data_IF_651386418982
#
_entry.id   IF_651386418982
#
_cell.length_a   1.000
_cell.length_b   1.000
_cell.length_c   1.000
_cell.angle_alpha   90.00
_cell.angle_beta   90.00
_cell.angle_gamma   90.00
#
_symmetry.space_group_name_H-M   'P 1'
#
loop_
_entity.id
_entity.type
_entity.pdbx_description
1 polymer ?
#
# COMPACT_ATOMS: atom_id res chain seq x y z
N UNK A 1 -38.50 -32.78 -21.35
CA UNK A 1 -37.61 -32.96 -19.69
C UNK A 1 -37.55 -31.70 -19.00
N UNK A 2 -38.06 -31.09 -18.64
CA UNK A 2 -38.22 -30.29 -17.71
C UNK A 2 -37.45 -30.99 -16.25
N UNK A 3 -36.73 -29.59 -16.01
CA UNK A 3 -35.80 -30.07 -14.51
C UNK A 3 -35.70 -28.67 -14.36
N UNK A 4 -36.54 -28.55 -13.12
CA UNK A 4 -36.93 -27.47 -11.93
C UNK A 4 -35.61 -27.01 -10.88
N UNK A 5 -35.74 -26.52 -10.37
CA UNK A 5 -34.83 -25.41 -9.41
C UNK A 5 -35.11 -26.38 -7.88
N UNK A 6 -33.96 -26.57 -7.33
CA UNK A 6 -34.14 -26.81 -5.99
C UNK A 6 -32.83 -26.38 -5.21
N UNK A 7 -33.18 -25.43 -4.30
CA UNK A 7 -32.37 -24.64 -2.92
C UNK A 7 -32.54 -25.26 -2.01
N UNK A 8 -31.25 -25.83 -1.43
CA UNK A 8 -31.21 -26.38 0.01
C UNK A 8 -30.20 -25.75 0.90
N UNK A 9 -31.05 -24.98 1.98
CA UNK A 9 -30.65 -24.57 3.16
C UNK A 9 -30.64 -25.36 4.49
N UNK A 10 -29.41 -25.21 4.40
CA UNK A 10 -29.86 -25.80 6.15
C UNK A 10 -28.55 -25.65 7.40
N UNK A 11 -29.37 -24.45 7.96
CA UNK A 11 -28.50 -24.02 9.22
C UNK A 11 -28.61 -25.32 10.52
N UNK A 12 -27.77 -25.16 11.45
CA UNK A 12 -27.63 -25.65 12.64
C UNK A 12 -26.51 -25.60 13.91
N UNK A 13 -26.53 -25.00 15.06
CA UNK A 13 -25.14 -24.88 15.86
C UNK A 13 -25.15 -25.78 16.75
N UNK A 14 -24.05 -26.06 17.27
CA UNK A 14 -24.07 -25.96 18.71
C UNK A 14 -22.30 -26.81 19.20
N UNK A 15 -21.24 -26.72 20.13
CA UNK A 15 -21.66 -25.80 21.50
C UNK A 15 -20.18 -26.03 21.96
N UNK A 16 -20.36 -25.44 23.10
CA UNK A 16 -19.00 -24.73 23.95
C UNK A 16 -18.06 -25.44 24.31
N UNK A 17 -16.93 -24.82 25.05
CA UNK A 17 -15.80 -25.27 25.85
C UNK A 17 -14.98 -23.75 26.38
N UNK A 18 -14.65 -23.47 27.07
CA UNK A 18 -14.38 -23.33 28.77
C UNK A 18 -13.06 -23.29 28.68
N UNK A 19 -12.04 -22.23 29.24
CA UNK A 19 -11.14 -22.26 30.73
C UNK A 19 -10.90 -20.86 30.91
N UNK A 20 -10.40 -20.95 32.15
CA UNK A 20 -9.89 -19.76 33.35
C UNK A 20 -8.80 -19.96 33.53
N UNK A 21 -8.11 -18.56 33.65
CA UNK A 21 -6.83 -18.45 33.99
C UNK A 21 -5.95 -17.03 34.24
N UNK A 22 -6.05 -16.03 35.11
CA UNK A 22 -5.83 -15.89 36.78
C UNK A 22 -4.28 -14.92 36.63
N UNK A 23 -4.37 -13.95 37.37
CA UNK A 23 -3.16 -13.20 37.67
C UNK A 23 -2.12 -12.57 37.18
N UNK A 24 -2.03 -12.02 37.45
CA UNK A 24 -1.76 -10.99 38.56
C UNK A 24 -0.56 -9.20 38.40
N UNK A 25 -1.17 -8.31 39.01
CA UNK A 25 -1.05 -7.00 39.40
C UNK A 25 0.10 -6.68 40.46
N UNK A 26 1.30 -6.53 39.96
CA UNK A 26 1.79 -5.82 41.29
C UNK A 26 3.43 -5.14 40.53
N UNK A 27 3.48 -4.45 41.10
CA UNK A 27 5.68 -3.70 41.17
C UNK A 27 5.58 -2.52 40.70
N UNK A 28 4.96 -1.32 40.90
CA UNK A 28 6.01 -0.21 41.96
C UNK A 28 7.75 -0.32 41.33
N UNK A 29 8.26 1.03 40.79
CA UNK A 29 9.79 0.92 40.70
C UNK A 29 10.26 2.47 39.73
N UNK A 30 9.59 3.44 40.50
CA UNK A 30 10.59 4.60 40.07
C UNK A 30 12.06 4.40 40.33
N UNK A 31 12.66 5.10 39.17
CA UNK A 31 14.31 6.22 39.85
C UNK A 31 14.01 7.38 39.06
N UNK A 32 13.79 8.90 40.06
CA UNK A 32 14.78 9.90 39.52
C UNK A 32 15.69 9.96 38.27
N UNK A 33 15.81 11.22 38.32
CA UNK A 33 16.42 12.05 37.19
C UNK A 33 17.82 11.97 37.58
N UNK A 34 18.42 12.70 36.66
CA UNK A 34 19.99 13.38 36.93
C UNK A 34 20.55 13.26 35.59
N UNK A 35 20.51 14.49 35.01
CA UNK A 35 21.35 15.08 34.31
C UNK A 35 22.34 14.81 33.60
N UNK A 36 22.47 15.53 32.08
CA UNK A 36 23.08 16.26 30.67
C UNK A 36 24.36 15.57 31.17
N UNK A 37 25.12 15.52 30.03
CA UNK A 37 26.38 15.52 29.31
C UNK A 37 26.64 15.36 27.76
N UNK A 38 26.83 16.22 26.91
CA UNK A 38 27.21 17.01 25.55
C UNK A 38 27.52 16.27 24.49
N UNK A 39 27.69 17.09 23.20
CA UNK A 39 28.26 16.46 22.14
C UNK A 39 27.49 15.86 21.38
N UNK A 40 27.35 15.97 19.80
CA UNK A 40 27.69 16.80 18.66
C UNK A 40 27.21 16.43 17.49
N UNK A 41 27.46 17.46 16.59
CA UNK A 41 26.64 16.77 15.29
C UNK A 41 27.47 15.63 14.27
N UNK A 42 26.32 15.04 13.64
CA UNK A 42 26.16 13.99 12.79
C UNK A 42 25.22 13.73 12.08
N UNK A 43 25.12 14.01 10.42
CA UNK A 43 24.54 14.14 9.18
C UNK A 43 24.41 12.71 8.88
N UNK A 44 23.09 11.76 9.60
CA UNK A 44 22.94 10.57 8.24
C UNK A 44 21.43 10.66 8.44
N UNK A 45 21.29 10.97 6.53
CA UNK A 45 20.18 10.40 6.37
C UNK A 45 20.05 9.24 6.21
N UNK A 46 19.61 8.05 6.96
CA UNK A 46 18.97 6.85 6.80
C UNK A 46 17.86 6.61 6.58
N UNK A 47 17.13 6.36 5.50
CA UNK A 47 15.74 6.38 5.23
C UNK A 47 15.26 4.96 6.00
N UNK A 48 15.19 5.35 7.20
CA UNK A 48 14.41 4.61 8.23
C UNK A 48 12.74 4.61 7.38
N UNK A 49 12.27 3.10 6.79
CA UNK A 49 11.70 2.98 6.40
C UNK A 49 10.59 2.98 7.80
N UNK A 50 9.94 3.26 8.22
CA UNK A 50 8.79 2.97 9.26
C UNK A 50 8.29 1.37 8.94
N UNK A 51 8.43 0.24 10.41
CA UNK A 51 7.98 -0.67 10.02
C UNK A 51 6.24 -0.52 10.11
N UNK A 52 5.39 -1.40 9.95
CA UNK A 52 4.28 -1.45 10.21
C UNK A 52 3.67 -1.53 11.32
N UNK A 53 4.57 -2.40 12.98
CA UNK A 53 4.31 -2.00 14.02
C UNK A 53 4.55 -0.71 14.26
N UNK A 54 5.78 0.21 13.57
CA UNK A 54 6.16 1.44 14.58
C UNK A 54 4.82 2.16 14.28
N UNK A 55 3.57 2.34 13.19
CA UNK A 55 3.10 2.73 12.76
C UNK A 55 2.07 2.63 13.48
N UNK A 56 1.82 1.56 14.27
CA UNK A 56 0.29 1.18 14.18
C UNK A 56 0.10 1.51 16.61
N UNK A 57 1.43 1.77 16.66
CA UNK A 57 1.54 2.16 18.32
C UNK A 57 1.76 3.62 19.03
N UNK A 58 1.78 4.68 17.56
CA UNK A 58 2.10 5.73 17.78
C UNK A 58 0.75 6.50 17.63
N UNK A 59 0.36 7.85 18.25
CA UNK A 59 -0.75 8.52 17.76
C UNK A 59 -1.05 9.00 16.33
N UNK A 60 -1.32 7.95 15.22
CA UNK A 60 -1.23 7.95 13.98
C UNK A 60 -1.76 9.34 13.13
N UNK A 61 -0.99 10.04 12.87
CA UNK A 61 -1.66 10.93 12.15
C UNK A 61 -1.35 10.50 10.84
N UNK A 62 -2.46 10.52 10.28
CA UNK A 62 -3.04 9.72 8.97
C UNK A 62 -2.50 11.09 8.08
N UNK A 63 -1.51 10.45 6.76
CA UNK A 63 -0.88 10.82 5.89
C UNK A 63 -2.33 12.11 5.21
N UNK A 64 -1.58 12.84 4.60
CA UNK A 64 -2.60 14.62 4.14
C UNK A 64 -2.58 14.15 2.51
N UNK A 65 -1.20 13.79 1.95
CA UNK A 65 -0.22 13.76 0.94
C UNK A 65 -0.58 12.28 0.15
N UNK A 66 -0.76 11.97 -0.87
CA UNK A 66 -0.88 10.19 -2.00
C UNK A 66 0.12 9.63 -1.44
N UNK A 67 1.50 10.35 -1.79
CA UNK A 67 2.76 9.98 -1.76
C UNK A 67 2.92 8.60 0.06
N UNK A 68 2.52 9.46 1.13
CA UNK A 68 2.75 9.35 2.16
C UNK A 68 1.53 8.58 2.76
N UNK A 69 0.25 8.76 1.78
CA UNK A 69 -0.83 7.63 2.06
C UNK A 69 -0.31 6.38 1.43
N UNK A 70 -0.09 6.22 0.17
CA UNK A 70 0.36 5.02 -0.84
C UNK A 70 1.88 4.34 0.29
N UNK A 71 2.58 5.16 0.81
CA UNK A 71 3.04 4.42 1.85
C UNK A 71 2.77 3.62 3.13
N UNK A 72 2.31 4.30 3.59
CA UNK A 72 1.52 3.72 4.56
C UNK A 72 0.65 2.38 4.29
N UNK A 73 -0.42 2.84 3.27
CA UNK A 73 -0.80 1.91 2.67
C UNK A 73 -0.08 0.66 2.20
N UNK A 74 0.95 0.57 1.96
CA UNK A 74 1.66 -0.54 0.86
C UNK A 74 2.02 -1.20 2.09
N UNK A 75 2.77 -0.52 4.00
CA UNK A 75 3.01 -1.09 5.11
C UNK A 75 2.23 -2.02 5.46
N UNK A 76 0.75 -1.40 5.55
CA UNK A 76 -0.44 -1.91 5.95
C UNK A 76 -0.85 -3.13 4.95
N UNK A 77 -0.33 -3.27 3.94
CA UNK A 77 -0.97 -4.67 3.30
C UNK A 77 0.27 -5.44 2.96
N UNK A 78 1.79 -5.19 3.87
CA UNK A 78 2.76 -5.76 3.12
C UNK A 78 3.21 -6.07 1.99
N UNK A 79 3.00 -4.78 1.14
CA UNK A 79 4.04 -4.45 -0.08
C UNK A 79 4.87 -3.69 0.20
N UNK A 80 5.25 -3.07 1.00
CA UNK A 80 6.56 -2.37 1.21
C UNK A 80 8.03 -2.86 1.27
N UNK A 81 8.74 -1.91 0.52
CA UNK A 81 9.81 -1.85 0.63
C UNK A 81 10.09 -2.49 -1.18
N UNK A 82 9.42 -2.91 -1.76
CA UNK A 82 9.45 -3.15 -3.36
C UNK A 82 10.01 -2.09 -4.28
N UNK A 83 10.89 -1.57 -4.53
CA UNK A 83 11.85 -1.04 -5.25
C UNK A 83 11.02 -0.61 -6.89
N UNK A 84 10.37 -1.66 -7.53
CA UNK A 84 9.37 -1.36 -8.68
C UNK A 84 8.38 -0.70 -8.40
N UNK A 85 7.99 -0.39 -6.60
CA UNK A 85 6.45 0.55 -6.71
C UNK A 85 7.31 1.44 -6.39
N UNK A 86 8.49 1.93 -5.87
CA UNK A 86 8.49 3.55 -5.58
C UNK A 86 8.90 3.94 -7.15
N UNK A 87 9.32 3.72 -8.09
CA UNK A 87 10.02 3.83 -9.47
C UNK A 87 8.47 4.39 -9.54
N UNK A 88 7.42 3.10 -10.05
CA UNK A 88 6.18 3.75 -10.48
C UNK A 88 5.66 4.99 -9.95
N UNK A 89 5.75 4.97 -8.26
CA UNK A 89 4.77 6.06 -7.35
C UNK A 89 5.86 7.46 -8.15
N UNK A 90 6.46 7.29 -7.73
CA UNK A 90 7.73 8.76 -8.55
C UNK A 90 7.11 9.64 -9.59
N UNK A 91 6.25 8.59 -10.51
CA UNK A 91 5.93 8.49 -11.93
C UNK A 91 4.91 8.82 -12.05
N UNK A 92 3.98 8.66 -11.06
CA UNK A 92 2.69 8.59 -10.97
C UNK A 92 1.78 9.74 -11.19
N UNK A 93 2.47 11.10 -10.87
CA UNK A 93 2.02 12.28 -11.10
C UNK A 93 1.93 12.89 -12.69
N UNK A 94 2.66 12.34 -13.24
CA UNK A 94 3.09 12.37 -14.81
C UNK A 94 2.49 11.26 -15.32
N UNK A 95 2.37 10.43 -15.27
CA UNK A 95 0.96 8.96 -15.46
C UNK A 95 0.01 9.64 -15.61
N UNK A 96 -0.29 10.39 -14.41
CA UNK A 96 -1.99 11.15 -14.48
C UNK A 96 -2.32 12.02 -15.34
N UNK A 97 -0.72 12.83 -15.76
CA UNK A 97 -1.31 13.92 -16.37
C UNK A 97 -1.08 13.58 -17.76
N UNK A 98 -0.30 12.76 -18.33
CA UNK A 98 -0.61 11.58 -19.62
C UNK A 98 -1.96 11.03 -19.71
N UNK A 99 -3.20 10.90 -18.98
CA UNK A 99 -4.41 10.53 -19.14
C UNK A 99 -5.08 10.58 -20.19
N UNK A 100 -4.67 11.78 -20.64
CA UNK A 100 -5.23 12.34 -21.76
C UNK A 100 -4.42 12.50 -23.48
N UNK A 101 -3.38 11.44 -23.33
CA UNK A 101 -3.13 11.68 -24.31
C UNK A 101 -1.94 10.25 -24.66
N UNK A 102 -2.56 9.27 -25.21
CA UNK A 102 -2.09 8.03 -25.28
C UNK A 102 -0.91 7.74 -26.33
N UNK A 103 -0.46 8.51 -26.54
CA UNK A 103 0.91 8.85 -27.45
C UNK A 103 2.14 8.98 -26.08
N UNK A 104 1.88 10.28 -25.15
CA UNK A 104 2.40 10.65 -24.03
C UNK A 104 2.56 9.47 -22.50
N UNK A 105 1.14 8.92 -22.93
CA UNK A 105 0.72 7.46 -21.63
C UNK A 105 1.82 6.47 -22.01
N UNK A 106 2.24 5.85 -23.16
CA UNK A 106 3.19 4.94 -23.81
C UNK A 106 4.34 5.40 -23.83
N UNK A 107 5.01 6.78 -23.89
CA UNK A 107 6.37 7.13 -23.59
C UNK A 107 6.99 7.17 -22.06
N UNK A 108 5.62 7.59 -20.87
CA UNK A 108 5.83 7.53 -19.77
C UNK A 108 5.79 5.84 -19.44
N UNK A 109 5.35 4.85 -19.69
CA UNK A 109 5.24 3.84 -19.49
C UNK A 109 6.54 2.92 -19.85
N UNK A 110 6.66 3.47 -21.09
CA UNK A 110 8.51 2.67 -21.83
C UNK A 110 9.39 3.49 -20.57
N UNK A 111 9.35 4.47 -20.26
CA UNK A 111 10.52 5.16 -19.38
C UNK A 111 9.81 4.40 -18.03
N UNK A 112 9.26 3.93 -17.03
CA UNK A 112 8.65 3.33 -16.41
C UNK A 112 9.33 2.14 -16.34
N UNK A 113 8.84 1.43 -17.56
CA UNK A 113 9.35 -0.18 -17.93
C UNK A 113 11.12 0.09 -17.82
N UNK A 114 11.53 0.75 -18.23
CA UNK A 114 13.49 0.48 -18.27
C UNK A 114 13.33 1.00 -16.64
N UNK A 115 13.06 1.38 -16.20
CA UNK A 115 13.15 2.08 -14.34
C UNK A 115 12.98 0.53 -13.68
N UNK A 116 11.88 0.00 -13.83
CA UNK A 116 11.72 -0.89 -13.20
C UNK A 116 12.68 -2.66 -13.61
N UNK A 117 13.06 -2.51 -15.22
CA UNK A 117 14.05 -3.18 -15.29
C UNK A 117 15.31 -3.17 -14.89
N UNK A 118 16.02 -1.95 -14.94
CA UNK A 118 17.20 -1.63 -13.46
C UNK A 118 17.19 -1.78 -12.26
N UNK A 119 15.87 -2.33 -11.70
CA UNK A 119 15.50 -2.96 -10.07
C UNK A 119 15.91 -4.17 -10.38
N UNK A 120 16.80 -4.63 -9.20
CA UNK A 120 16.82 -5.93 -8.52
C UNK A 120 16.00 -7.05 -8.53
N UNK A 121 14.39 -6.28 -8.74
CA UNK A 121 13.16 -7.23 -8.66
C UNK A 121 12.52 -7.10 -9.97
N UNK A 122 13.03 -6.99 -11.18
CA UNK A 122 12.38 -7.35 -12.04
C UNK A 122 11.90 -8.47 -12.81
N UNK A 123 12.28 -9.47 -11.98
CA UNK A 123 11.12 -10.74 -12.22
C UNK A 123 10.41 -11.08 -11.42
N UNK A 124 10.11 -10.17 -10.61
CA UNK A 124 8.41 -10.87 -9.42
C UNK A 124 7.92 -9.29 -9.50
N UNK A 125 7.64 -9.00 -10.45
CA UNK A 125 6.66 -7.83 -10.25
C UNK A 125 5.12 -8.44 -10.82
N UNK A 126 4.16 -7.72 -9.39
CA UNK A 126 2.75 -7.38 -9.31
C UNK A 126 2.08 -6.59 -9.71
N UNK A 127 1.92 -5.80 -10.43
CA UNK A 127 1.38 -4.66 -10.90
C UNK A 127 0.18 -4.56 -10.40
N UNK A 128 -0.90 -5.63 -9.88
CA UNK A 128 -2.04 -5.77 -8.92
C UNK A 128 -1.89 -4.85 -7.77
N UNK A 129 -1.10 -5.38 -6.92
CA UNK A 129 -0.48 -5.47 -5.81
C UNK A 129 -0.25 -3.70 -6.07
N UNK A 130 0.15 -2.85 -6.71
CA UNK A 130 0.09 -0.94 -6.70
C UNK A 130 -1.11 -1.08 -7.40
N UNK A 131 -2.20 -1.56 -8.15
CA UNK A 131 -3.13 -1.21 -7.86
C UNK A 131 -4.24 -0.84 -6.60
N UNK A 132 -4.29 -2.19 -5.69
CA UNK A 132 -4.66 -2.19 -4.43
C UNK A 132 -4.40 -1.09 -3.88
N UNK A 133 -2.91 -0.99 -3.54
CA UNK A 133 -2.48 0.24 -2.92
C UNK A 133 -3.27 1.93 -3.80
N UNK A 134 -2.87 1.71 -4.50
CA UNK A 134 -3.22 3.01 -5.39
C UNK A 134 -5.12 3.48 -4.80
N UNK A 135 -5.75 2.05 -5.17
CA UNK A 135 -6.95 2.66 -5.07
C UNK A 135 -7.55 2.53 -3.56
N UNK A 136 -7.02 2.53 -2.45
CA UNK A 136 -6.71 2.44 -1.01
C UNK A 136 -6.49 3.55 -0.83
N UNK A 137 -5.34 4.12 -1.28
CA UNK A 137 -4.63 5.60 -0.84
C UNK A 137 -5.63 6.50 -1.61
N UNK A 138 -6.16 6.37 -2.31
CA UNK A 138 -7.06 7.81 -2.89
C UNK A 138 -8.52 7.66 -2.11
N UNK A 139 -8.77 6.85 -1.78
CA UNK A 139 -10.09 6.48 -0.40
C UNK A 139 -10.02 6.94 0.13
N UNK A 140 -8.93 6.84 0.99
CA UNK A 140 -7.90 7.57 2.49
C UNK A 140 -8.31 8.91 2.50
N UNK A 141 -7.92 9.45 1.15
CA UNK A 141 -7.39 10.97 1.04
C UNK A 141 -8.92 12.11 0.98
N UNK A 142 -9.86 11.12 0.17
CA UNK A 142 -10.73 11.72 -0.65
C UNK A 142 -11.93 10.92 0.17
N UNK A 143 -12.37 10.78 1.27
CA UNK A 143 -13.54 9.62 1.69
C UNK A 143 -14.68 10.56 0.91
N UNK A 144 -15.02 11.76 1.37
CA UNK A 144 -16.33 12.51 1.31
C UNK A 144 -16.72 12.72 -0.32
N UNK A 145 -15.93 13.24 -1.38
CA UNK A 145 -16.09 12.63 -2.38
C UNK A 145 -15.53 11.52 -3.03
N UNK A 146 -15.35 10.46 -2.59
CA UNK A 146 -15.27 8.89 -3.43
C UNK A 146 -16.11 8.71 -3.84
N UNK A 147 -16.76 8.38 -5.03
CA UNK A 147 -17.59 7.42 -5.33
C UNK A 147 -17.39 6.65 -6.88
N UNK A 148 -18.54 5.56 -7.40
CA UNK A 148 -18.09 4.37 -7.97
C UNK A 148 -17.94 5.05 -9.45
N UNK A 149 -18.13 6.24 -9.66
CA UNK A 149 -17.73 7.15 -10.42
C UNK A 149 -16.12 7.17 -11.22
N UNK A 150 -15.44 7.76 -9.67
CA UNK A 150 -14.07 7.47 -9.32
C UNK A 150 -13.19 6.61 -9.30
N UNK A 151 -14.27 5.63 -9.14
CA UNK A 151 -13.38 3.71 -8.84
C UNK A 151 -13.69 3.90 -10.14
N UNK A 152 -14.28 3.55 -10.68
CA UNK A 152 -14.38 3.27 -12.82
C UNK A 152 -13.00 4.15 -12.96
N UNK A 153 -12.98 5.25 -13.12
CA UNK A 153 -12.29 6.09 -13.68
C UNK A 153 -10.42 5.79 -13.24
N UNK A 154 -10.08 5.41 -12.23
CA UNK A 154 -8.78 5.21 -11.28
C UNK A 154 -8.70 3.83 -12.06
N UNK A 155 -9.62 3.14 -12.27
CA UNK A 155 -9.27 1.50 -12.35
C UNK A 155 -9.19 1.73 -14.07
N UNK A 156 -9.77 2.33 -14.76
CA UNK A 156 -9.36 2.34 -15.81
C UNK A 156 -7.68 2.69 -16.53
N UNK A 157 -7.58 3.95 -15.84
CA UNK A 157 -6.52 4.73 -15.88
C UNK A 157 -5.40 3.61 -15.36
N UNK A 158 -5.17 2.80 -14.25
CA UNK A 158 -4.02 1.92 -13.48
C UNK A 158 -4.69 0.61 -15.00
N UNK A 159 -6.09 0.19 -15.11
CA UNK A 159 -5.36 -0.97 -16.36
C UNK A 159 -4.89 -0.82 -17.37
N UNK A 160 -5.20 0.41 -18.30
CA UNK A 160 -4.07 1.21 -19.26
C UNK A 160 -2.96 1.37 -19.17
N UNK A 161 -2.68 1.42 -18.11
CA UNK A 161 -0.94 1.94 -17.68
C UNK A 161 -0.49 0.11 -17.33
N UNK A 162 -1.42 -0.41 -16.59
CA UNK A 162 -0.61 -1.74 -16.56
C UNK A 162 -0.41 -2.80 -17.77
N UNK A 163 -1.37 -2.48 -18.83
CA UNK A 163 -1.21 -2.98 -19.90
C UNK A 163 -0.49 -2.91 -20.56
N UNK A 164 0.40 -1.79 -20.79
CA UNK A 164 1.47 -1.00 -21.11
C UNK A 164 2.93 -1.22 -20.94
N UNK A 165 2.67 -1.06 -19.52
CA UNK A 165 3.77 -1.99 -18.68
C UNK A 165 4.50 -2.99 -19.15
N UNK A 166 3.31 -4.55 -18.84
CA UNK A 166 3.28 -5.45 -18.75
C UNK A 166 3.85 -5.95 -20.59
N UNK A 167 3.48 -4.88 -21.61
CA UNK A 167 3.80 -5.37 -23.15
C UNK A 167 5.39 -5.06 -22.80
N UNK A 168 6.05 -4.29 -22.32
CA UNK A 168 7.01 -3.71 -22.52
C UNK A 168 8.50 -4.24 -21.30
N UNK A 169 7.55 -4.63 -20.21
CA UNK A 169 8.75 -5.41 -19.23
C UNK A 169 9.56 -6.86 -20.03
N UNK A 170 10.92 -6.59 -19.87
CA UNK A 170 11.65 -7.93 -20.26
C UNK A 170 11.69 -7.55 -21.90
N UNK A 171 11.50 -6.61 -22.53
CA UNK A 171 11.84 -6.55 -24.20
C UNK A 171 12.84 -5.52 -23.61
N UNK A 172 14.11 -5.87 -24.36
CA UNK A 172 14.89 -5.01 -24.32
C UNK A 172 14.74 -3.59 -25.58
#
# INVERSE_FOLDING_TARGET
>A
VEEDSEESTRDLSTEKDGKKGTGGIKGMGLPTSSKHRRSSHGKDRHRDSATAEDLINGEVSVPTNFKEMFEFNAAVMGFSGRPWMDEILASFDTLVRSASSSARMKEECDVISLRIAKTRSGKNINLKEFKSVMLSSLRSLVPKDWNTSHEVAWTWLWDTVEAKIKHNIGKP
#
